data_IF_394459504409
#
_entry.id   IF_394459504409
#
_cell.length_a   1.000
_cell.length_b   1.000
_cell.length_c   1.000
_cell.angle_alpha   90.00
_cell.angle_beta   90.00
_cell.angle_gamma   90.00
#
_symmetry.space_group_name_H-M   'P 1'
#
loop_
_entity.id
_entity.type
_entity.pdbx_description
1 polymer ?
#
# COMPACT_ATOMS: atom_id res chain seq x y z
N UNK A 1 26.87 26.41 -1.44
CA UNK A 1 26.93 25.13 -0.93
C UNK A 1 25.25 25.67 -0.24
N UNK A 2 23.97 25.00 -0.25
CA UNK A 2 22.80 25.59 -0.15
C UNK A 2 22.71 25.01 1.74
N UNK A 3 21.59 26.38 2.45
CA UNK A 3 22.00 25.92 3.64
C UNK A 3 20.86 24.88 3.85
N UNK A 4 21.26 24.32 5.36
CA UNK A 4 20.19 22.80 5.88
C UNK A 4 18.72 23.95 5.59
N UNK A 5 18.71 24.76 6.43
CA UNK A 5 17.38 25.75 6.48
C UNK A 5 16.58 26.09 4.82
N UNK A 6 17.69 26.46 3.65
CA UNK A 6 17.07 26.22 2.49
C UNK A 6 16.37 25.00 1.96
N UNK A 7 17.51 24.24 2.47
CA UNK A 7 17.06 22.98 2.00
C UNK A 7 15.62 22.12 2.57
N UNK A 8 15.26 22.19 3.88
CA UNK A 8 14.54 21.97 4.99
C UNK A 8 13.17 22.94 4.58
N UNK A 9 13.44 24.28 3.89
CA UNK A 9 12.09 24.80 3.32
C UNK A 9 11.74 24.34 1.97
N UNK A 10 13.06 24.21 1.05
CA UNK A 10 12.45 23.49 -0.53
C UNK A 10 12.01 22.80 0.11
N UNK A 11 11.74 21.08 0.78
CA UNK A 11 11.82 19.87 1.36
C UNK A 11 10.17 20.45 1.75
N UNK A 12 9.82 21.19 2.36
CA UNK A 12 8.18 21.61 3.14
C UNK A 12 7.61 22.01 1.52
N UNK A 13 7.89 23.15 0.89
CA UNK A 13 7.26 23.53 -0.30
C UNK A 13 6.76 22.98 -0.81
N UNK A 14 7.87 21.63 -1.73
CA UNK A 14 7.17 20.45 -2.35
C UNK A 14 6.68 19.29 -1.80
N UNK A 15 6.21 19.24 -0.95
CA UNK A 15 5.77 18.38 0.38
C UNK A 15 4.10 19.25 -0.23
N UNK A 16 4.06 20.03 0.39
CA UNK A 16 2.97 21.01 0.55
C UNK A 16 2.23 20.54 -1.46
N UNK A 17 3.19 21.06 -2.26
CA UNK A 17 2.71 21.32 -3.82
C UNK A 17 2.00 20.08 -3.94
N UNK A 18 2.89 18.56 -3.43
CA UNK A 18 2.37 17.34 -3.56
C UNK A 18 0.77 16.76 -3.56
N UNK A 19 1.05 17.40 -2.07
CA UNK A 19 -0.40 17.23 -1.51
C UNK A 19 -1.43 18.03 -2.15
N UNK A 20 -1.05 19.68 -2.89
CA UNK A 20 -1.94 20.06 -3.67
C UNK A 20 -2.44 19.35 -5.03
N UNK A 21 -1.78 18.80 -5.16
CA UNK A 21 -1.48 18.28 -6.97
C UNK A 21 -2.76 16.64 -7.00
N UNK A 22 -2.53 16.20 -5.58
CA UNK A 22 -3.16 14.77 -5.29
C UNK A 22 -4.29 15.07 -4.83
N UNK A 23 -4.47 16.09 -4.08
CA UNK A 23 -6.36 16.36 -4.40
C UNK A 23 -6.74 17.10 -5.46
N UNK A 24 -5.91 17.71 -6.10
CA UNK A 24 -6.69 18.28 -7.73
C UNK A 24 -6.64 16.97 -8.52
N UNK A 25 -5.92 16.05 -8.89
CA UNK A 25 -6.18 14.52 -8.81
C UNK A 25 -7.84 13.86 -8.50
N UNK A 26 -7.38 13.61 -6.78
CA UNK A 26 -8.46 12.84 -6.56
C UNK A 26 -10.17 13.94 -6.79
N UNK A 27 -10.24 15.04 -6.75
CA UNK A 27 -11.13 15.42 -7.61
C UNK A 27 -11.64 15.49 -8.72
N UNK A 28 -11.35 14.52 -9.66
CA UNK A 28 -11.57 13.88 -10.81
C UNK A 28 -12.59 13.03 -10.48
N UNK A 29 -13.76 12.86 -11.48
CA UNK A 29 -14.27 11.22 -11.03
C UNK A 29 -13.37 10.16 -12.03
N UNK A 30 -13.45 9.23 -11.14
CA UNK A 30 -13.28 7.81 -10.99
C UNK A 30 -11.99 7.93 -10.41
N UNK A 31 -11.01 9.46 -9.70
CA UNK A 31 -9.84 9.39 -9.34
C UNK A 31 -9.83 9.38 -7.75
N UNK A 32 -11.16 9.08 -6.95
CA UNK A 32 -11.14 9.64 -5.80
C UNK A 32 -9.80 8.61 -4.72
N UNK A 33 -10.03 7.44 -5.35
CA UNK A 33 -9.03 7.12 -4.15
C UNK A 33 -7.31 7.08 -4.91
N UNK A 34 -7.24 7.62 -5.68
CA UNK A 34 -5.60 7.93 -6.50
C UNK A 34 -4.44 7.64 -5.16
N UNK A 35 -3.66 7.00 -4.92
CA UNK A 35 -2.88 7.10 -3.96
C UNK A 35 -3.27 6.62 -2.49
N UNK A 36 -4.69 6.14 -2.55
CA UNK A 36 -5.21 5.23 -1.54
C UNK A 36 -4.89 4.05 -1.90
N UNK A 37 -5.12 2.92 -0.76
CA UNK A 37 -5.53 1.89 -0.63
C UNK A 37 -6.67 1.50 -1.34
N UNK A 38 -6.82 0.29 -2.03
CA UNK A 38 -8.13 0.45 -2.50
C UNK A 38 -8.99 -0.25 -1.24
N UNK A 39 -10.64 0.41 -1.60
CA UNK A 39 -11.43 -0.13 -0.24
C UNK A 39 -12.04 -1.70 -0.59
N UNK A 40 -12.27 -2.29 0.76
CA UNK A 40 -12.51 -4.02 0.70
C UNK A 40 -13.54 -4.03 -0.10
N UNK A 41 -14.43 -3.51 -0.65
CA UNK A 41 -15.46 -3.29 -1.54
C UNK A 41 -14.55 -4.21 -3.25
N UNK A 42 -13.96 -2.58 -3.36
CA UNK A 42 -12.58 -3.08 -4.64
C UNK A 42 -11.81 -4.76 -4.92
N UNK A 43 -11.40 -4.86 -3.53
CA UNK A 43 -10.40 -5.91 -3.18
C UNK A 43 -11.65 -7.18 -3.73
N UNK A 44 -12.44 -7.23 -2.87
CA UNK A 44 -13.61 -8.13 -3.77
C UNK A 44 -14.18 -8.65 -4.53
N UNK A 45 -14.25 -7.39 -5.20
CA UNK A 45 -14.96 -7.54 -6.35
C UNK A 45 -13.37 -7.63 -7.76
N UNK A 46 -12.21 -7.58 -7.30
CA UNK A 46 -10.97 -8.18 -8.07
C UNK A 46 -10.79 -9.56 -8.03
N UNK A 47 -11.55 -10.00 -6.62
CA UNK A 47 -11.73 -11.46 -6.67
C UNK A 47 -12.58 -11.99 -7.68
N UNK A 48 -13.49 -11.72 -8.62
CA UNK A 48 -14.35 -12.45 -9.10
C UNK A 48 -13.71 -13.04 -10.21
N UNK A 49 -12.56 -13.20 -10.78
CA UNK A 49 -11.62 -13.91 -11.70
C UNK A 49 -11.03 -14.85 -10.77
N UNK A 50 -10.65 -15.01 -9.19
CA UNK A 50 -10.35 -16.45 -8.92
C UNK A 50 -9.79 -15.65 -7.52
N UNK A 51 -9.62 -16.96 -6.34
CA UNK A 51 -9.05 -15.98 -4.72
C UNK A 51 -7.53 -15.54 -5.18
N UNK A 52 -7.56 -13.96 -4.24
CA UNK A 52 -6.30 -13.33 -4.39
C UNK A 52 -5.67 -13.56 -2.88
N UNK A 53 -4.34 -13.96 -2.79
CA UNK A 53 -3.50 -14.06 -1.56
C UNK A 53 -2.58 -13.57 -1.42
N UNK A 54 -2.87 -12.09 -0.23
CA UNK A 54 -1.53 -11.01 -0.07
C UNK A 54 -0.79 -11.63 0.86
N UNK A 55 0.67 -12.02 0.73
CA UNK A 55 1.32 -12.25 1.89
C UNK A 55 2.19 -11.96 2.52
N UNK A 56 1.87 -10.88 3.47
CA UNK A 56 2.61 -9.96 4.37
C UNK A 56 3.82 -10.38 5.03
N UNK A 57 5.01 -10.59 4.75
CA UNK A 57 6.27 -11.18 5.28
C UNK A 57 7.05 -9.56 6.54
N UNK A 58 7.46 -9.74 7.62
CA UNK A 58 8.42 -9.04 8.28
C UNK A 58 9.06 -10.16 9.43
N UNK A 59 10.16 -9.32 9.76
CA UNK A 59 11.15 -9.93 10.61
C UNK A 59 10.11 -10.09 12.65
N UNK A 60 9.28 -9.21 12.65
CA UNK A 60 8.11 -9.28 13.97
C UNK A 60 7.41 -10.63 13.59
N UNK A 61 6.27 -10.69 12.54
CA UNK A 61 5.60 -11.43 11.55
C UNK A 61 5.22 -11.86 10.74
N UNK A 62 4.81 -12.99 10.00
CA UNK A 62 4.28 -12.92 8.63
C UNK A 62 2.56 -13.38 8.70
N UNK A 63 1.73 -12.78 7.89
CA UNK A 63 -0.03 -13.20 7.39
C UNK A 63 -0.16 -13.39 6.67
N UNK A 64 -0.91 -13.55 5.79
CA UNK A 64 -1.88 -13.44 4.74
C UNK A 64 -3.04 -13.20 4.50
N UNK A 65 -3.53 -12.18 3.94
CA UNK A 65 -4.79 -11.74 3.49
C UNK A 65 -5.57 -13.06 2.41
N UNK A 66 -6.46 -13.58 2.93
CA UNK A 66 -6.85 -14.16 2.05
C UNK A 66 -8.61 -13.88 1.15
N UNK A 67 -8.39 -13.40 0.02
CA UNK A 67 -9.67 -12.64 -0.72
C UNK A 67 -10.28 -12.93 -1.78
N UNK A 68 -11.42 -13.35 -1.09
CA UNK A 68 -12.62 -13.84 -1.97
C UNK A 68 -13.85 -13.38 -2.25
N UNK A 69 -14.77 -13.54 -3.50
CA UNK A 69 -16.08 -12.69 -3.96
C UNK A 69 -16.89 -12.90 -2.60
N UNK A 70 -16.45 -12.86 -1.52
CA UNK A 70 -17.26 -12.58 -0.66
C UNK A 70 -16.66 -11.56 1.13
N UNK A 71 -15.57 -12.43 0.93
CA UNK A 71 -14.52 -11.67 2.06
C UNK A 71 -13.50 -11.43 1.88
N UNK A 72 -12.99 -10.97 3.15
CA UNK A 72 -11.33 -10.27 3.05
C UNK A 72 -11.25 -11.41 5.10
N UNK A 73 -10.22 -12.39 4.46
CA UNK A 73 -9.79 -13.16 5.95
C UNK A 73 -8.52 -12.95 6.24
N UNK A 74 -8.43 -12.72 7.39
CA UNK A 74 -6.75 -12.46 8.28
C UNK A 74 -6.02 -14.07 8.41
N UNK A 75 -4.83 -14.63 7.66
CA UNK A 75 -4.49 -15.92 8.27
C UNK A 75 -3.15 -15.77 8.75
N UNK A 76 -2.89 -15.76 9.74
CA UNK A 76 -1.49 -16.25 10.68
C UNK A 76 -0.23 -17.35 10.38
N UNK A 77 0.67 -16.84 9.61
CA UNK A 77 1.38 -17.63 9.13
C UNK A 77 2.88 -18.42 10.12
N UNK A 78 2.53 -18.28 11.41
CA UNK A 78 3.57 -18.39 12.10
C UNK A 78 4.91 -19.32 12.18
N UNK A 79 5.20 -19.95 10.82
CA UNK A 79 5.87 -21.25 10.57
C UNK A 79 6.48 -20.23 9.37
N UNK A 80 6.19 -19.15 8.34
CA UNK A 80 6.63 -18.63 7.94
C UNK A 80 7.26 -16.80 8.12
N UNK A 81 9.22 -17.63 7.70
CA UNK A 81 9.73 -16.03 7.81
C UNK A 81 10.10 -15.26 6.81
N UNK A 82 10.60 -14.13 6.66
CA UNK A 82 11.12 -13.48 6.03
C UNK A 82 12.14 -13.96 4.99
N UNK A 83 12.87 -14.47 5.97
CA UNK A 83 14.68 -15.19 5.20
C UNK A 83 14.01 -16.35 4.26
N UNK A 84 12.70 -16.83 4.13
CA UNK A 84 11.94 -17.93 3.11
C UNK A 84 11.93 -17.09 2.07
N UNK A 85 11.90 -16.48 1.31
CA UNK A 85 11.70 -15.52 0.54
C UNK A 85 13.44 -15.07 0.16
N UNK A 86 14.66 -14.67 1.02
CA UNK A 86 15.61 -14.05 0.37
C UNK A 86 16.59 -15.60 0.28
N UNK A 87 16.25 -15.40 -1.24
CA UNK A 87 17.20 -16.79 -2.04
C UNK A 87 18.49 -16.96 -1.96
N UNK A 88 18.93 -17.81 -1.62
CA UNK A 88 20.65 -18.34 -1.72
C UNK A 88 21.68 -17.34 -2.26
N UNK A 89 22.32 -16.37 -2.31
CA UNK A 89 22.78 -15.60 -2.62
C UNK A 89 24.39 -16.41 -2.91
#
# INVERSE_FOLDING_TARGET
MISEEQRSKRRREARKDFYIIIDKIRAKPDFQNFLLPPTPQELISAASSGPIIVVNTSYIRCDAFLIDTHAIWLLRLPRLKLSDFEGES
#
